data_IF_478966359880
#
_entry.id   IF_478966359880
#
_cell.length_a   1.000
_cell.length_b   1.000
_cell.length_c   1.000
_cell.angle_alpha   90.00
_cell.angle_beta   90.00
_cell.angle_gamma   90.00
#
_symmetry.space_group_name_H-M   'P 1'
#
loop_
_entity.id
_entity.type
_entity.pdbx_description
1 polymer ?
#
# COMPACT_ATOMS: atom_id res chain seq x y z
N UNK A 1 -65.16 1.48 37.85
CA UNK A 1 -65.31 2.58 37.31
C UNK A 1 -65.92 2.55 34.99
N UNK A 2 -67.24 2.01 35.36
CA UNK A 2 -67.51 1.81 33.60
C UNK A 2 -68.09 3.28 33.51
N UNK A 3 -67.35 3.70 32.30
CA UNK A 3 -67.76 4.40 31.09
C UNK A 3 -67.66 3.99 29.88
N UNK A 4 -68.83 3.37 29.75
CA UNK A 4 -69.42 2.92 27.83
C UNK A 4 -69.56 4.22 27.12
N UNK A 5 -69.08 3.93 26.11
CA UNK A 5 -69.29 4.85 25.28
C UNK A 5 -69.46 4.16 23.42
N UNK A 6 -70.66 3.85 23.32
CA UNK A 6 -71.45 3.59 22.05
C UNK A 6 -70.99 4.14 20.96
N UNK A 7 -71.26 3.90 19.41
CA UNK A 7 -71.96 4.44 18.11
C UNK A 7 -70.97 4.55 17.28
N UNK A 8 -70.90 4.57 15.81
CA UNK A 8 -71.45 3.91 15.01
C UNK A 8 -70.99 4.01 13.90
N UNK A 9 -71.07 2.82 12.98
CA UNK A 9 -70.98 2.45 11.88
C UNK A 9 -71.59 3.46 10.92
N UNK A 10 -71.29 4.23 10.39
CA UNK A 10 -71.55 4.67 8.88
C UNK A 10 -71.84 4.56 8.03
N UNK A 11 -72.13 3.81 7.05
CA UNK A 11 -72.38 4.05 5.78
C UNK A 11 -72.57 4.81 4.73
N UNK A 12 -71.58 5.67 4.63
CA UNK A 12 -72.08 6.73 3.75
C UNK A 12 -71.77 6.21 2.00
N UNK A 13 -73.02 5.16 1.54
CA UNK A 13 -73.43 5.02 -0.08
C UNK A 13 -73.56 6.63 -0.61
N UNK A 14 -72.50 7.26 -1.53
CA UNK A 14 -72.86 8.34 -2.03
C UNK A 14 -72.43 7.79 -3.71
N UNK A 15 -73.30 7.62 -4.42
CA UNK A 15 -73.84 8.22 -5.79
C UNK A 15 -73.01 9.39 -6.11
N UNK A 16 -71.75 9.18 -7.24
CA UNK A 16 -71.74 10.31 -7.81
C UNK A 16 -71.75 9.81 -9.42
N UNK A 17 -72.92 10.46 -9.88
CA UNK A 17 -73.38 10.41 -11.51
C UNK A 17 -71.78 11.15 -12.23
N UNK A 18 -71.10 10.57 -12.97
CA UNK A 18 -69.85 11.01 -13.51
C UNK A 18 -70.87 11.55 -15.09
N UNK A 19 -71.53 12.38 -15.10
CA UNK A 19 -71.56 12.89 -16.35
C UNK A 19 -70.22 13.00 -17.21
N UNK A 20 -70.30 12.26 -18.35
CA UNK A 20 -69.19 12.75 -19.47
C UNK A 20 -69.91 13.37 -20.18
N UNK A 21 -69.60 14.86 -19.78
CA UNK A 21 -68.99 15.60 -20.88
C UNK A 21 -68.60 15.31 -21.76
N UNK A 22 -68.41 15.11 -23.04
CA UNK A 22 -67.50 14.21 -24.28
C UNK A 22 -67.23 15.65 -24.73
N UNK A 23 -65.94 16.10 -24.40
CA UNK A 23 -65.58 17.65 -25.30
C UNK A 23 -64.83 16.73 -26.85
N UNK A 24 -65.69 16.88 -27.54
CA UNK A 24 -65.23 17.03 -28.79
C UNK A 24 -64.01 17.67 -29.37
N UNK A 25 -63.24 17.01 -28.87
CA UNK A 25 -61.75 17.95 -29.25
C UNK A 25 -61.97 18.07 -30.94
N UNK A 26 -62.10 19.20 -31.42
CA UNK A 26 -62.32 19.60 -32.91
C UNK A 26 -60.31 19.91 -33.64
N UNK A 27 -60.41 18.41 -34.07
CA UNK A 27 -59.10 18.14 -35.29
C UNK A 27 -58.84 19.47 -35.61
N UNK A 28 -58.41 20.33 -35.22
CA UNK A 28 -58.20 21.82 -35.99
C UNK A 28 -56.73 20.77 -37.14
N UNK A 29 -57.29 21.31 -38.17
CA UNK A 29 -56.49 20.25 -39.47
C UNK A 29 -55.44 21.44 -39.52
N UNK A 30 -53.84 21.24 -39.47
CA UNK A 30 -53.15 21.83 -39.82
C UNK A 30 -53.04 22.59 -40.95
N UNK A 31 -53.56 23.79 -41.35
CA UNK A 31 -53.09 24.74 -42.28
C UNK A 31 -52.27 24.73 -42.51
N UNK A 32 -51.50 23.65 -43.42
CA UNK A 32 -50.09 24.01 -44.29
C UNK A 32 -49.84 25.41 -44.72
N UNK A 33 -49.31 26.18 -44.03
CA UNK A 33 -48.72 27.50 -44.18
C UNK A 33 -48.12 27.01 -45.80
N UNK A 34 -48.64 27.29 -46.74
CA UNK A 34 -47.78 27.95 -47.58
C UNK A 34 -47.39 29.26 -47.80
N UNK A 35 -46.19 29.35 -47.71
CA UNK A 35 -45.45 30.29 -48.16
C UNK A 35 -45.46 31.05 -49.78
N UNK A 36 -46.53 32.20 -49.41
CA UNK A 36 -46.41 33.08 -50.76
C UNK A 36 -45.16 33.54 -51.15
N UNK A 37 -44.46 32.81 -51.71
CA UNK A 37 -43.71 33.49 -52.64
C UNK A 37 -43.54 34.17 -53.74
N UNK A 38 -43.93 35.14 -53.95
CA UNK A 38 -44.19 36.18 -55.37
C UNK A 38 -43.33 35.74 -56.64
N UNK A 39 -43.53 35.07 -57.47
CA UNK A 39 -42.66 34.94 -58.48
C UNK A 39 -43.80 35.11 -59.77
N UNK A 40 -43.50 35.85 -60.66
CA UNK A 40 -44.25 36.40 -61.98
C UNK A 40 -44.50 34.81 -62.80
N UNK A 41 -45.52 34.79 -63.51
CA UNK A 41 -46.11 34.29 -64.45
C UNK A 41 -45.53 32.66 -65.05
N UNK A 42 -45.89 31.58 -65.21
CA UNK A 42 -45.87 30.78 -65.71
C UNK A 42 -47.00 29.98 -65.87
N UNK A 43 -47.94 29.89 -67.09
CA UNK A 43 -49.43 29.39 -67.00
C UNK A 43 -49.36 27.60 -67.43
N UNK A 44 -48.12 27.17 -67.47
CA UNK A 44 -47.69 26.14 -68.16
C UNK A 44 -47.74 24.65 -67.23
N UNK A 45 -47.25 24.80 -65.93
CA UNK A 45 -46.61 23.97 -64.73
C UNK A 45 -47.82 22.85 -63.80
N UNK A 46 -48.93 23.13 -64.10
CA UNK A 46 -49.79 22.75 -63.44
C UNK A 46 -50.27 21.17 -63.07
N UNK A 47 -49.75 20.73 -64.32
CA UNK A 47 -49.53 19.22 -64.40
C UNK A 47 -48.11 18.48 -64.28
N UNK A 48 -47.31 19.58 -64.28
CA UNK A 48 -45.88 18.66 -63.05
C UNK A 48 -45.84 18.24 -61.44
N UNK A 49 -47.06 19.60 -61.08
CA UNK A 49 -46.92 19.77 -59.77
C UNK A 49 -47.92 18.49 -59.09
N UNK A 50 -48.98 18.03 -60.12
CA UNK A 50 -50.13 16.82 -60.07
C UNK A 50 -49.44 15.91 -59.90
N UNK A 51 -48.59 15.30 -60.79
CA UNK A 51 -47.75 14.65 -60.84
C UNK A 51 -46.82 14.11 -59.84
N UNK A 52 -46.23 15.30 -59.30
CA UNK A 52 -45.32 15.18 -58.07
C UNK A 52 -45.92 14.49 -56.69
N UNK A 53 -47.42 15.27 -56.44
CA UNK A 53 -48.04 14.96 -55.32
C UNK A 53 -48.67 13.95 -55.90
N UNK A 54 -48.99 13.45 -57.15
CA UNK A 54 -49.17 11.73 -57.26
C UNK A 54 -48.24 10.82 -56.68
N UNK A 55 -47.40 11.24 -57.24
CA UNK A 55 -45.86 10.54 -56.52
C UNK A 55 -45.81 10.31 -55.67
N UNK A 56 -45.86 11.36 -54.76
CA UNK A 56 -45.60 11.68 -53.15
C UNK A 56 -46.52 10.50 -52.26
N UNK A 57 -47.68 10.59 -52.95
CA UNK A 57 -48.80 10.09 -52.43
C UNK A 57 -48.85 8.62 -52.72
N UNK A 58 -48.01 8.12 -53.99
CA UNK A 58 -47.75 6.36 -53.96
C UNK A 58 -46.75 6.10 -53.74
N UNK A 59 -45.53 7.40 -53.39
CA UNK A 59 -44.73 6.44 -52.55
C UNK A 59 -45.14 6.59 -50.94
N UNK A 60 -46.37 7.46 -50.43
CA UNK A 60 -46.65 6.76 -49.08
C UNK A 60 -47.31 5.78 -49.07
N UNK A 61 -48.25 5.68 -50.20
CA UNK A 61 -48.75 3.90 -50.23
C UNK A 61 -48.07 2.86 -50.22
N UNK A 62 -47.25 2.79 -51.06
CA UNK A 62 -45.95 1.55 -51.16
C UNK A 62 -45.66 1.72 -49.49
N UNK A 63 -44.43 2.32 -48.89
CA UNK A 63 -44.64 2.71 -47.45
C UNK A 63 -45.47 2.59 -46.74
N UNK A 64 -46.55 2.45 -46.56
CA UNK A 64 -47.88 1.88 -45.78
C UNK A 64 -47.74 0.29 -46.46
N UNK A 65 -47.62 0.03 -47.72
CA UNK A 65 -48.05 -1.53 -48.13
C UNK A 65 -46.35 -2.29 -47.53
N UNK A 66 -45.42 -1.65 -47.50
CA UNK A 66 -44.15 -2.33 -47.43
C UNK A 66 -44.51 -2.48 -45.61
N UNK A 67 -44.53 -1.65 -44.78
CA UNK A 67 -44.76 -1.55 -43.40
C UNK A 67 -45.38 -2.52 -42.87
N UNK A 68 -47.11 -2.48 -43.74
CA UNK A 68 -47.68 -4.02 -43.64
C UNK A 68 -46.91 -5.13 -44.01
N UNK A 69 -45.90 -5.74 -44.62
CA UNK A 69 -45.64 -6.73 -45.38
C UNK A 69 -44.59 -7.15 -44.28
N UNK A 70 -43.57 -5.96 -43.39
CA UNK A 70 -43.13 -6.28 -42.24
C UNK A 70 -43.38 -6.74 -40.97
N UNK A 71 -44.47 -5.54 -40.72
CA UNK A 71 -45.65 -6.20 -39.33
C UNK A 71 -46.30 -7.78 -39.70
N UNK A 72 -46.82 -8.22 -40.93
CA UNK A 72 -47.30 -9.77 -41.28
C UNK A 72 -46.19 -10.54 -40.90
N UNK A 73 -45.05 -10.51 -41.68
CA UNK A 73 -43.73 -11.09 -41.19
C UNK A 73 -43.10 -11.13 -39.59
N UNK A 74 -43.51 -10.40 -38.94
CA UNK A 74 -42.68 -9.72 -37.64
C UNK A 74 -43.23 -10.81 -36.34
N UNK A 75 -42.09 -11.40 -35.73
CA UNK A 75 -42.61 -12.22 -34.89
C UNK A 75 -43.17 -12.17 -33.52
N UNK A 76 -43.84 -13.35 -32.77
CA UNK A 76 -44.42 -12.44 -31.74
C UNK A 76 -43.61 -11.76 -30.69
N UNK A 77 -42.08 -11.92 -30.76
CA UNK A 77 -41.37 -11.37 -29.65
C UNK A 77 -40.86 -9.76 -30.43
N UNK A 78 -40.73 -9.87 -31.51
CA UNK A 78 -40.44 -8.96 -32.25
C UNK A 78 -41.25 -7.70 -32.02
N UNK A 79 -43.32 -8.41 -31.76
CA UNK A 79 -43.88 -7.44 -31.45
C UNK A 79 -43.79 -6.64 -30.01
N UNK A 80 -43.30 -7.61 -29.24
CA UNK A 80 -43.21 -7.14 -27.74
C UNK A 80 -42.25 -5.75 -27.65
N UNK A 81 -41.04 -6.48 -28.54
CA UNK A 81 -39.50 -5.25 -28.70
C UNK A 81 -40.46 -3.77 -28.92
N UNK A 82 -41.12 -3.85 -30.46
CA UNK A 82 -41.32 -2.54 -30.83
C UNK A 82 -42.74 -2.07 -29.44
N UNK A 83 -43.50 -2.57 -28.96
CA UNK A 83 -44.63 -2.25 -27.97
C UNK A 83 -43.49 -1.73 -26.52
N UNK A 84 -42.28 -2.38 -26.02
CA UNK A 84 -41.72 -2.13 -24.94
C UNK A 84 -40.57 -0.85 -25.67
N UNK A 85 -40.13 -0.75 -27.20
CA UNK A 85 -39.54 0.42 -27.54
C UNK A 85 -40.38 1.89 -27.75
N UNK A 86 -41.46 1.57 -28.16
CA UNK A 86 -42.82 3.02 -27.83
C UNK A 86 -43.10 3.21 -27.32
N UNK A 87 -43.37 2.35 -25.24
CA UNK A 87 -43.34 2.81 -24.14
C UNK A 87 -41.84 3.39 -23.81
N UNK A 88 -40.86 3.28 -24.18
CA UNK A 88 -39.48 3.69 -22.89
C UNK A 88 -39.71 5.11 -24.02
N UNK A 89 -40.07 5.42 -25.31
CA UNK A 89 -40.12 6.49 -26.20
C UNK A 89 -40.98 7.34 -25.43
N UNK A 90 -42.32 6.62 -25.08
CA UNK A 90 -43.27 7.50 -24.45
C UNK A 90 -42.95 8.11 -23.22
N UNK A 91 -42.05 7.33 -22.15
CA UNK A 91 -41.83 7.87 -20.95
C UNK A 91 -40.28 8.77 -21.28
N UNK A 92 -39.68 8.49 -22.34
CA UNK A 92 -38.71 9.62 -22.06
C UNK A 92 -39.16 10.75 -22.33
N UNK A 93 -39.59 10.52 -24.05
CA UNK A 93 -40.69 11.74 -24.19
C UNK A 93 -41.31 12.56 -22.54
N UNK A 94 -42.06 11.44 -21.82
CA UNK A 94 -42.74 12.48 -20.97
C UNK A 94 -41.94 12.92 -19.51
N UNK A 95 -40.72 12.26 -19.60
CA UNK A 95 -39.20 13.09 -18.37
C UNK A 95 -38.73 13.65 -19.13
N UNK A 96 -38.94 13.85 -20.57
CA UNK A 96 -38.33 15.15 -21.56
C UNK A 96 -39.06 16.50 -20.89
N UNK A 97 -40.44 16.43 -21.16
CA UNK A 97 -41.52 17.31 -21.07
C UNK A 97 -41.57 17.67 -19.68
N UNK A 98 -41.57 16.64 -18.63
CA UNK A 98 -41.55 17.09 -17.03
C UNK A 98 -40.01 17.21 -16.76
N UNK A 99 -38.84 17.60 -17.47
CA UNK A 99 -37.65 18.16 -17.14
C UNK A 99 -37.26 19.05 -16.26
N UNK A 100 -37.24 19.57 -15.04
CA UNK A 100 -37.32 20.52 -14.90
C UNK A 100 -36.17 21.40 -15.38
N UNK A 101 -36.10 23.08 -15.30
CA UNK A 101 -35.29 23.36 -15.77
C UNK A 101 -33.59 23.24 -15.04
N UNK A 102 -33.71 22.69 -13.81
CA UNK A 102 -32.55 23.17 -13.33
C UNK A 102 -31.88 21.89 -13.12
N UNK A 103 -30.39 21.90 -13.42
CA UNK A 103 -29.76 20.38 -13.65
C UNK A 103 -29.29 19.73 -12.53
N UNK A 104 -29.96 18.42 -13.24
CA UNK A 104 -29.68 17.23 -12.31
C UNK A 104 -28.80 17.34 -11.02
N UNK A 105 -27.69 18.14 -11.16
CA UNK A 105 -26.69 17.45 -9.71
C UNK A 105 -27.26 18.71 -8.57
N UNK A 106 -28.53 19.73 -9.26
CA UNK A 106 -29.20 20.17 -8.05
C UNK A 106 -29.87 19.43 -6.99
N UNK A 107 -29.48 19.44 -5.47
CA UNK A 107 -30.60 18.08 -5.04
C UNK A 107 -31.68 18.95 -4.40
N UNK A 108 -31.80 20.07 -4.85
CA UNK A 108 -33.48 20.77 -4.15
C UNK A 108 -34.59 20.33 -5.73
N UNK A 109 -35.69 19.88 -5.56
CA UNK A 109 -36.71 19.56 -6.49
C UNK A 109 -37.82 20.03 -5.59
N UNK A 110 -39.11 20.34 -6.65
CA UNK A 110 -40.61 20.77 -5.67
C UNK A 110 -40.97 19.85 -4.75
N UNK A 111 -40.49 18.68 -4.83
CA UNK A 111 -41.00 17.50 -3.98
C UNK A 111 -39.88 17.60 -2.61
N UNK A 112 -38.19 18.10 -2.70
CA UNK A 112 -37.71 17.76 -1.65
C UNK A 112 -36.87 19.49 -1.20
N UNK A 113 -38.54 20.28 -1.21
CA UNK A 113 -37.48 21.65 -0.53
C UNK A 113 -38.08 21.68 0.74
N UNK A 114 -37.43 22.11 1.67
CA UNK A 114 -37.60 22.03 3.13
C UNK A 114 -38.52 23.40 3.12
N UNK A 115 -38.57 24.04 2.67
CA UNK A 115 -39.62 25.58 2.31
C UNK A 115 -40.71 25.39 2.21
N UNK A 116 -41.16 24.18 1.41
CA UNK A 116 -42.62 23.63 0.95
C UNK A 116 -43.38 24.53 -0.18
N UNK A 117 -42.09 25.09 -0.84
CA UNK A 117 -42.56 26.02 -1.99
C UNK A 117 -42.95 25.10 -3.06
N UNK A 118 -44.18 25.57 -3.54
CA UNK A 118 -44.70 24.42 -4.63
C UNK A 118 -44.23 24.36 -6.08
N UNK A 119 -43.63 25.81 -6.23
CA UNK A 119 -43.08 25.95 -7.36
C UNK A 119 -41.30 26.43 -7.82
N UNK A 120 -40.78 25.44 -7.02
CA UNK A 120 -38.91 25.97 -6.73
C UNK A 120 -38.57 25.63 -8.05
N UNK A 121 -38.97 24.81 -9.12
CA UNK A 121 -38.50 24.41 -10.55
C UNK A 121 -38.81 25.34 -11.15
N UNK A 122 -40.08 26.17 -11.06
CA UNK A 122 -40.34 27.05 -12.53
C UNK A 122 -39.58 28.01 -12.03
N UNK A 123 -39.35 28.30 -13.37
CA UNK A 123 -38.30 29.32 -13.74
C UNK A 123 -39.15 31.28 -13.80
N UNK A 124 -38.65 31.87 -13.03
CA UNK A 124 -38.90 32.92 -12.75
C UNK A 124 -38.45 33.73 -14.05
N UNK A 125 -39.31 34.35 -14.58
CA UNK A 125 -39.21 35.36 -15.91
C UNK A 125 -39.25 36.88 -15.50
N UNK A 126 -38.44 37.92 -15.79
CA UNK A 126 -38.08 39.40 -15.25
C UNK A 126 -38.81 39.95 -16.77
N UNK A 127 -40.06 40.11 -16.83
CA UNK A 127 -40.65 40.73 -18.34
C UNK A 127 -40.13 41.98 -18.62
N UNK A 128 -39.81 42.61 -17.68
CA UNK A 128 -39.73 43.74 -17.93
C UNK A 128 -37.70 44.20 -18.45
N UNK A 129 -37.06 43.23 -18.04
CA UNK A 129 -35.73 42.78 -18.75
C UNK A 129 -35.61 42.40 -19.60
N UNK A 130 -36.58 41.68 -20.33
CA UNK A 130 -36.37 40.89 -21.75
C UNK A 130 -37.23 41.96 -22.83
N UNK A 131 -38.36 42.91 -22.28
CA UNK A 131 -38.54 43.57 -22.60
C UNK A 131 -36.79 45.01 -23.01
N UNK A 132 -36.24 44.99 -22.36
CA UNK A 132 -35.31 45.97 -22.18
C UNK A 132 -34.36 45.66 -23.03
N UNK A 133 -34.29 43.61 -23.33
CA UNK A 133 -32.89 43.52 -23.97
C UNK A 133 -33.90 42.74 -24.98
N UNK A 134 -34.70 43.45 -25.65
CA UNK A 134 -35.44 43.55 -27.20
C UNK A 134 -35.83 42.13 -27.23
N UNK A 135 -36.05 41.22 -26.37
CA UNK A 135 -36.33 39.84 -26.12
C UNK A 135 -37.96 39.74 -25.90
N UNK A 136 -38.66 40.79 -26.15
CA UNK A 136 -40.36 40.55 -25.75
C UNK A 136 -40.87 39.55 -26.51
N UNK A 137 -40.51 39.60 -27.75
CA UNK A 137 -41.13 38.69 -28.89
C UNK A 137 -40.53 37.04 -28.83
N UNK A 138 -39.91 36.55 -28.05
CA UNK A 138 -39.36 35.24 -27.81
C UNK A 138 -40.26 34.44 -27.46
N UNK A 139 -40.63 33.62 -27.70
CA UNK A 139 -40.98 32.17 -27.27
C UNK A 139 -41.06 31.71 -25.79
N UNK A 140 -41.27 32.15 -24.79
CA UNK A 140 -41.16 31.51 -23.59
C UNK A 140 -40.45 30.60 -23.62
N UNK A 141 -40.30 29.38 -24.39
CA UNK A 141 -39.44 27.78 -24.52
C UNK A 141 -37.87 28.58 -25.07
N UNK A 142 -38.15 29.64 -26.06
CA UNK A 142 -36.69 29.95 -26.65
C UNK A 142 -35.76 30.62 -25.43
N UNK A 143 -36.69 31.11 -24.49
CA UNK A 143 -36.15 31.49 -23.31
C UNK A 143 -35.54 30.50 -22.41
N UNK A 144 -36.60 29.64 -21.80
CA UNK A 144 -36.04 28.53 -21.09
C UNK A 144 -34.78 28.03 -21.80
N UNK A 145 -34.66 27.33 -23.10
CA UNK A 145 -33.52 27.31 -23.53
C UNK A 145 -32.19 27.69 -23.75
N UNK A 146 -32.10 28.97 -23.31
CA UNK A 146 -31.12 30.34 -23.29
C UNK A 146 -30.63 29.92 -22.41
N UNK A 147 -31.46 29.84 -21.23
CA UNK A 147 -30.87 30.13 -19.85
C UNK A 147 -30.79 28.53 -19.76
N UNK A 148 -31.18 27.39 -20.30
CA UNK A 148 -30.47 26.15 -19.69
C UNK A 148 -28.98 25.93 -20.42
N UNK A 149 -28.94 26.46 -21.87
CA UNK A 149 -27.42 26.46 -21.76
C UNK A 149 -26.40 27.51 -20.84
N UNK A 150 -26.80 28.75 -20.57
CA UNK A 150 -26.43 29.71 -19.45
C UNK A 150 -25.73 28.35 -18.58
N UNK A 151 -27.13 28.30 -17.76
CA UNK A 151 -27.00 27.26 -16.45
C UNK A 151 -25.70 25.98 -16.46
N UNK A 152 -26.10 25.64 -17.75
CA UNK A 152 -24.95 24.33 -18.48
C UNK A 152 -23.52 24.45 -18.66
N UNK A 153 -23.30 26.05 -19.43
CA UNK A 153 -21.67 26.52 -19.68
C UNK A 153 -21.43 26.78 -18.33
N UNK A 154 -21.92 27.63 -16.84
CA UNK A 154 -20.94 27.77 -16.02
C UNK A 154 -20.91 26.16 -14.98
N UNK A 155 -22.16 25.40 -15.18
CA UNK A 155 -21.49 24.33 -14.32
C UNK A 155 -20.34 23.61 -15.18
N UNK A 156 -20.17 23.90 -16.33
CA UNK A 156 -18.98 23.17 -16.81
C UNK A 156 -17.72 24.32 -16.64
N UNK A 157 -17.86 25.74 -16.44
CA UNK A 157 -17.05 26.41 -15.88
C UNK A 157 -16.54 26.13 -14.63
N UNK A 158 -17.40 26.07 -13.83
CA UNK A 158 -17.46 25.23 -12.69
C UNK A 158 -16.65 24.21 -11.68
N UNK A 159 -16.74 22.86 -12.78
CA UNK A 159 -16.34 21.64 -12.93
C UNK A 159 -14.76 21.96 -13.39
N UNK A 160 -14.89 22.23 -14.79
CA UNK A 160 -13.27 23.04 -15.22
C UNK A 160 -12.43 23.87 -13.53
N UNK A 161 -12.85 24.54 -13.08
CA UNK A 161 -12.38 25.46 -11.65
C UNK A 161 -12.15 24.37 -10.64
N UNK A 162 -12.75 23.20 -11.00
CA UNK A 162 -12.75 22.50 -9.29
C UNK A 162 -11.42 21.56 -9.84
N UNK A 163 -11.58 20.79 -10.95
CA UNK A 163 -10.00 19.91 -11.30
C UNK A 163 -9.15 20.75 -11.25
N UNK A 164 -9.38 22.13 -12.16
CA UNK A 164 -7.50 23.10 -11.50
C UNK A 164 -7.18 22.86 -10.56
N UNK A 165 -8.18 23.48 -9.43
CA UNK A 165 -8.24 23.35 -8.34
C UNK A 165 -7.27 22.02 -7.47
N UNK A 166 -7.96 20.99 -7.67
CA UNK A 166 -7.64 19.92 -7.00
C UNK A 166 -6.75 19.56 -7.99
N UNK A 167 -6.51 19.14 -8.92
CA UNK A 167 -4.95 19.50 -9.88
C UNK A 167 -3.71 20.05 -9.69
N UNK A 168 -4.06 21.19 -9.00
CA UNK A 168 -3.22 22.35 -7.98
C UNK A 168 -2.63 21.59 -6.84
N UNK A 169 -3.80 21.34 -6.46
CA UNK A 169 -3.49 20.56 -4.58
C UNK A 169 -2.88 19.06 -4.84
N UNK A 170 -3.32 18.59 -5.57
CA UNK A 170 -2.33 17.00 -5.92
C UNK A 170 -0.94 17.04 -6.49
N UNK A 171 -0.53 18.00 -7.17
CA UNK A 171 0.78 18.68 -7.76
C UNK A 171 1.23 18.98 -6.80
N UNK A 172 0.89 19.96 -5.49
CA UNK A 172 1.49 20.28 -3.95
C UNK A 172 2.03 19.04 -3.47
N UNK A 173 0.62 18.36 -3.18
CA UNK A 173 0.44 17.29 -2.05
C UNK A 173 1.56 15.48 -2.68
N UNK A 174 2.05 15.59 -4.24
CA UNK A 174 3.00 15.23 -4.91
C UNK A 174 4.33 15.33 -4.31
N UNK A 175 4.57 17.02 -4.45
CA UNK A 175 6.08 17.61 -4.13
C UNK A 175 6.27 17.61 -2.91
N UNK A 176 5.07 17.76 -1.99
CA UNK A 176 5.37 17.21 -0.48
C UNK A 176 5.68 16.07 0.01
N UNK A 177 5.32 15.21 -0.55
CA UNK A 177 5.40 13.66 -0.53
C UNK A 177 6.63 13.45 -1.04
N UNK A 178 7.04 13.96 -2.38
CA UNK A 178 8.39 13.73 -2.50
C UNK A 178 9.63 14.63 -1.79
N UNK A 179 9.82 15.46 -1.11
CA UNK A 179 10.16 15.98 -0.23
C UNK A 179 10.60 15.28 0.94
N UNK A 180 9.25 14.99 1.43
CA UNK A 180 9.32 13.59 2.51
C UNK A 180 10.07 12.43 2.01
N UNK A 181 10.42 12.24 1.66
CA UNK A 181 10.97 11.31 0.78
C UNK A 181 12.19 11.16 1.10
N UNK A 182 12.98 12.64 -0.06
CA UNK A 182 13.88 13.25 -0.41
C UNK A 182 14.56 13.34 1.72
N UNK A 183 13.92 13.94 2.35
CA UNK A 183 14.38 14.14 3.94
C UNK A 183 14.40 12.68 4.51
N UNK A 184 14.16 11.78 3.89
CA UNK A 184 13.67 10.28 4.57
C UNK A 184 15.23 9.87 4.25
N UNK A 185 14.91 9.71 3.00
CA UNK A 185 16.52 9.09 2.00
C UNK A 185 17.84 10.22 2.79
N UNK A 186 17.87 11.30 3.05
CA UNK A 186 19.42 12.06 3.58
C UNK A 186 19.47 11.51 5.08
N UNK A 187 18.50 11.37 5.77
CA UNK A 187 18.53 11.01 7.40
C UNK A 187 18.87 9.69 6.87
N UNK A 188 18.46 8.48 6.61
CA UNK A 188 18.76 7.53 6.64
C UNK A 188 20.54 7.30 6.39
N UNK A 189 20.82 8.08 4.65
CA UNK A 189 22.06 8.62 4.64
C UNK A 189 23.18 8.86 5.69
N UNK A 190 22.72 9.66 6.09
CA UNK A 190 23.17 10.37 6.90
C UNK A 190 23.43 9.61 8.61
N UNK A 191 23.06 8.60 9.14
CA UNK A 191 22.62 8.01 9.56
C UNK A 191 23.85 6.40 9.80
N UNK A 192 23.61 5.92 8.27
CA UNK A 192 24.69 5.10 8.21
C UNK A 192 26.00 5.92 8.12
N UNK A 193 26.12 6.98 7.83
CA UNK A 193 27.68 7.35 7.68
C UNK A 193 27.95 7.78 9.07
N UNK A 194 27.07 8.55 10.38
CA UNK A 194 27.50 8.12 11.42
C UNK A 194 28.13 7.63 12.66
N UNK A 195 27.21 6.04 11.86
CA UNK A 195 27.70 4.60 12.53
C UNK A 195 28.55 4.07 12.23
N UNK A 196 29.06 4.52 10.75
CA UNK A 196 30.65 4.11 10.34
C UNK A 196 31.24 5.31 10.75
N UNK A 197 31.02 6.64 10.91
CA UNK A 197 32.03 7.33 12.18
C UNK A 197 32.40 7.08 13.05
N UNK A 198 31.57 6.78 13.95
CA UNK A 198 31.15 6.10 15.43
C UNK A 198 31.85 4.51 15.54
N UNK A 199 32.14 4.10 14.40
CA UNK A 199 32.87 2.61 14.65
C UNK A 199 34.84 2.96 14.49
N UNK A 200 34.70 4.25 12.98
CA UNK A 200 36.20 4.50 13.17
C UNK A 200 36.27 5.07 14.64
N UNK A 201 35.64 5.98 14.81
CA UNK A 201 36.56 7.37 16.52
C UNK A 201 36.27 5.61 17.09
N UNK A 202 35.80 4.71 17.37
CA UNK A 202 36.03 3.72 18.38
C UNK A 202 37.27 3.06 18.02
N UNK A 203 37.56 2.64 16.85
CA UNK A 203 39.03 1.84 16.20
C UNK A 203 40.07 2.62 16.62
N UNK A 204 39.92 4.40 16.51
CA UNK A 204 40.98 5.15 16.92
C UNK A 204 41.26 5.22 18.70
N UNK A 205 40.17 5.30 19.02
CA UNK A 205 39.93 5.34 20.56
C UNK A 205 40.62 4.24 21.03
N UNK A 206 40.59 3.42 20.74
CA UNK A 206 40.59 1.79 21.17
C UNK A 206 42.62 1.82 20.90
N UNK A 207 43.10 2.12 20.11
CA UNK A 207 44.52 2.68 19.68
C UNK A 207 44.91 3.34 20.17
N UNK A 208 44.98 4.45 20.52
CA UNK A 208 45.09 5.34 21.05
C UNK A 208 45.61 5.04 23.25
N UNK A 209 44.28 3.54 23.42
CA UNK A 209 44.15 3.59 24.94
C UNK A 209 45.03 2.64 25.01
N UNK A 210 45.41 1.50 24.14
CA UNK A 210 46.48 0.61 24.36
C UNK A 210 47.89 1.01 24.04
N UNK A 211 48.09 2.36 23.19
CA UNK A 211 49.25 2.91 23.23
C UNK A 211 49.81 3.69 24.85
N UNK A 212 48.51 4.09 25.25
CA UNK A 212 49.12 4.71 26.73
C UNK A 212 48.28 3.84 28.12
N UNK A 213 48.99 2.41 27.25
CA UNK A 213 48.56 1.37 28.79
C UNK A 213 47.48 1.41 29.93
N UNK A 214 45.98 1.71 29.05
CA UNK A 214 45.38 2.21 30.07
C UNK A 214 43.97 1.43 28.59
N UNK A 215 44.02 -0.32 28.36
CA UNK A 215 43.53 -0.38 27.51
C UNK A 215 42.54 -1.37 28.07
N UNK A 216 41.07 -1.41 27.52
CA UNK A 216 40.17 -2.05 28.05
C UNK A 216 40.08 -3.67 27.98
N UNK A 217 39.75 -4.49 28.45
CA UNK A 217 39.29 -5.61 27.73
C UNK A 217 38.92 -5.42 26.39
N UNK A 218 38.02 -5.08 26.19
CA UNK A 218 37.08 -4.77 24.51
C UNK A 218 38.53 -4.49 23.76
N UNK A 219 39.05 -3.44 24.00
CA UNK A 219 40.12 -2.77 23.24
C UNK A 219 41.71 -3.97 22.88
N UNK A 220 41.72 -5.04 23.89
CA UNK A 220 42.84 -5.96 23.72
C UNK A 220 42.11 -7.23 22.58
N UNK A 221 40.78 -7.32 22.83
CA UNK A 221 40.40 -8.09 22.45
C UNK A 221 39.80 -8.03 20.83
N UNK A 222 39.55 -6.63 20.58
CA UNK A 222 39.42 -6.14 19.24
C UNK A 222 40.41 -6.97 18.12
N UNK A 223 42.13 -6.18 19.09
CA UNK A 223 43.34 -6.09 18.53
C UNK A 223 43.82 -7.50 18.37
N UNK A 224 43.68 -8.28 19.51
CA UNK A 224 43.71 -9.87 18.77
C UNK A 224 43.20 -10.65 17.51
N UNK A 225 41.78 -10.03 17.42
CA UNK A 225 40.84 -10.59 16.37
C UNK A 225 41.88 -9.99 15.39
N UNK A 226 42.04 -8.78 14.77
CA UNK A 226 43.00 -7.57 13.82
C UNK A 226 44.11 -8.57 13.73
N UNK A 227 44.87 -9.00 15.03
CA UNK A 227 46.16 -9.43 14.58
C UNK A 227 45.94 -11.07 13.66
N UNK A 228 45.03 -11.66 13.96
CA UNK A 228 44.18 -12.83 13.70
C UNK A 228 44.53 -12.89 12.44
N UNK A 229 43.62 -11.88 11.25
CA UNK A 229 43.24 -11.33 10.48
C UNK A 229 44.38 -11.26 9.46
N UNK A 230 45.13 -9.90 9.99
CA UNK A 230 46.71 -9.62 9.37
C UNK A 230 47.32 -10.53 9.16
N UNK A 231 47.69 -11.58 9.86
CA UNK A 231 48.55 -12.93 9.66
C UNK A 231 47.56 -13.89 8.50
N UNK A 232 46.56 -13.66 8.24
CA UNK A 232 45.71 -14.47 7.18
C UNK A 232 45.79 -13.70 5.43
N UNK A 233 45.97 -12.45 5.81
CA UNK A 233 45.87 -11.27 4.56
C UNK A 233 47.76 -11.70 3.97
N UNK A 234 48.74 -11.74 4.95
CA UNK A 234 50.00 -11.69 4.79
C UNK A 234 50.62 -12.05 3.65
N UNK A 235 49.85 -12.66 2.43
CA UNK A 235 50.83 -12.73 0.72
C UNK A 235 51.02 -10.96 0.65
N UNK A 236 50.19 -10.07 1.17
CA UNK A 236 50.49 -8.84 0.47
C UNK A 236 50.78 -7.36 0.78
N UNK A 237 50.93 -7.15 2.42
CA UNK A 237 51.63 -5.59 2.55
C UNK A 237 51.71 -6.07 4.21
N UNK A 238 53.33 -5.42 4.32
CA UNK A 238 54.06 -5.29 5.65
C UNK A 238 53.66 -3.92 6.01
N UNK A 239 53.41 -4.12 7.27
CA UNK A 239 52.70 -3.24 7.90
C UNK A 239 53.36 -3.43 9.61
N UNK A 240 54.68 -2.89 9.32
CA UNK A 240 55.21 -2.46 10.79
C UNK A 240 54.67 -3.18 12.27
N UNK A 241 54.37 -4.13 12.49
CA UNK A 241 54.07 -4.50 14.00
C UNK A 241 54.78 -3.67 15.06
N UNK A 242 54.20 -3.27 15.79
CA UNK A 242 54.52 -2.73 17.16
C UNK A 242 54.45 -4.28 18.04
N UNK A 243 55.74 -4.67 18.45
CA UNK A 243 55.92 -5.54 19.18
C UNK A 243 54.90 -5.85 20.70
N UNK A 244 53.56 -6.51 20.11
CA UNK A 244 52.50 -6.45 20.66
C UNK A 244 52.69 -8.23 21.34
N UNK A 245 53.06 -8.29 22.76
CA UNK A 245 52.86 -9.43 23.12
C UNK A 245 51.45 -9.95 23.29
N UNK A 246 51.30 -10.71 22.86
CA UNK A 246 49.87 -11.60 22.11
C UNK A 246 49.64 -12.57 23.26
N UNK A 247 49.30 -12.20 24.74
CA UNK A 247 48.73 -12.79 25.62
C UNK A 247 47.50 -13.21 25.50
N UNK A 248 47.39 -14.40 25.96
CA UNK A 248 45.81 -15.49 26.09
C UNK A 248 45.03 -14.60 26.56
N UNK A 249 43.84 -14.68 25.38
CA UNK A 249 42.00 -13.81 25.61
C UNK A 249 41.65 -14.08 26.64
N UNK A 250 41.73 -14.97 27.65
CA UNK A 250 40.93 -15.43 28.79
C UNK A 250 41.82 -15.05 29.76
N UNK A 251 43.37 -14.05 29.68
CA UNK A 251 43.94 -13.71 30.73
C UNK A 251 43.54 -12.10 30.85
N UNK A 252 43.04 -11.51 30.04
CA UNK A 252 42.47 -9.80 29.53
C UNK A 252 41.08 -10.18 30.48
N UNK A 253 40.53 -10.99 30.65
CA UNK A 253 39.03 -11.20 31.56
C UNK A 253 39.35 -11.64 33.10
N UNK A 254 40.67 -11.76 33.70
CA UNK A 254 40.64 -11.95 34.63
C UNK A 254 40.50 -11.27 35.72
N UNK A 255 39.98 -10.80 36.86
CA UNK A 255 39.99 -9.63 37.74
C UNK A 255 39.34 -8.59 37.80
N UNK A 256 38.17 -8.48 36.71
CA UNK A 256 37.72 -7.31 35.99
C UNK A 256 36.41 -6.87 37.37
N UNK A 257 36.10 -6.17 37.19
CA UNK A 257 34.68 -5.62 38.40
C UNK A 257 33.39 -6.23 37.49
N UNK A 258 32.35 -6.31 38.23
CA UNK A 258 31.08 -6.16 37.81
C UNK A 258 30.94 -5.34 36.75
N UNK A 259 30.78 -4.56 37.05
CA UNK A 259 30.54 -3.15 35.85
C UNK A 259 31.18 -2.92 34.54
N UNK A 260 32.48 -3.85 34.40
CA UNK A 260 33.16 -3.96 33.11
C UNK A 260 32.82 -4.85 32.94
N UNK A 261 32.81 -6.14 33.59
CA UNK A 261 32.05 -7.34 33.02
C UNK A 261 30.48 -6.67 32.41
N UNK A 262 29.87 -6.36 32.68
CA UNK A 262 27.87 -5.32 31.86
C UNK A 262 28.61 -4.73 30.63
N UNK A 263 29.78 -3.46 31.13
CA UNK A 263 30.08 -2.96 29.73
C UNK A 263 30.66 -4.03 28.99
N UNK A 264 31.11 -4.65 29.14
CA UNK A 264 32.27 -5.41 28.08
C UNK A 264 30.88 -6.94 27.28
N UNK A 265 29.85 -6.71 28.24
CA UNK A 265 28.90 -7.67 27.83
C UNK A 265 27.88 -6.90 26.44
N UNK A 266 27.84 -5.39 27.15
CA UNK A 266 27.38 -4.64 25.91
C UNK A 266 28.09 -3.92 24.69
N UNK A 267 29.27 -4.21 24.65
CA UNK A 267 30.44 -3.83 24.02
C UNK A 267 30.63 -5.30 22.92
N UNK A 268 31.07 -6.48 23.38
CA UNK A 268 30.77 -7.82 22.58
C UNK A 268 29.10 -7.43 21.91
N UNK A 269 28.25 -7.40 22.10
CA UNK A 269 26.91 -7.10 20.96
C UNK A 269 27.15 -6.17 19.88
N UNK A 270 27.89 -5.31 20.56
CA UNK A 270 27.84 -4.08 18.94
C UNK A 270 28.69 -4.59 17.85
N UNK A 271 30.34 -5.18 18.76
CA UNK A 271 31.31 -5.76 17.84
C UNK A 271 31.35 -6.70 16.74
N UNK A 272 30.26 -7.39 17.43
CA UNK A 272 29.32 -8.85 16.98
C UNK A 272 28.52 -7.82 15.58
N UNK A 273 27.93 -7.34 16.22
CA UNK A 273 27.12 -6.69 15.17
C UNK A 273 27.68 -6.20 13.75
N UNK A 274 28.64 -6.11 14.24
CA UNK A 274 29.51 -5.33 13.26
C UNK A 274 30.65 -6.43 12.15
N UNK A 275 31.27 -7.13 12.97
CA UNK A 275 32.28 -7.89 12.60
C UNK A 275 31.69 -9.24 11.29
N UNK A 276 30.24 -9.29 11.56
CA UNK A 276 29.52 -10.02 10.95
C UNK A 276 29.29 -11.35 11.57
N UNK A 277 29.42 -12.60 10.64
CA UNK A 277 29.57 -14.08 10.62
C UNK A 277 30.51 -14.85 11.05
N UNK A 278 32.05 -13.43 10.47
CA UNK A 278 33.33 -14.17 10.51
C UNK A 278 33.96 -14.49 11.55
N UNK A 279 33.52 -13.92 12.69
CA UNK A 279 34.63 -13.57 14.13
C UNK A 279 33.05 -14.06 15.12
N UNK A 280 32.45 -14.67 14.59
CA UNK A 280 30.76 -14.78 15.67
C UNK A 280 31.28 -15.67 16.42
N UNK A 281 31.81 -16.67 16.03
CA UNK A 281 32.40 -17.79 17.10
C UNK A 281 32.91 -17.53 18.08
N UNK A 282 33.82 -16.61 18.02
CA UNK A 282 35.23 -16.15 18.82
C UNK A 282 34.07 -15.03 19.92
N UNK A 283 33.31 -14.25 19.56
CA UNK A 283 32.53 -13.61 20.50
C UNK A 283 31.75 -14.03 20.68
N UNK A 284 31.16 -15.09 20.54
CA UNK A 284 30.15 -16.08 21.19
C UNK A 284 30.70 -16.88 22.47
N UNK A 285 32.13 -17.45 22.08
CA UNK A 285 33.15 -18.11 23.36
C UNK A 285 33.29 -17.61 24.43
N UNK A 286 33.76 -15.65 23.77
CA UNK A 286 34.22 -14.82 25.09
C UNK A 286 32.77 -14.53 26.02
N UNK A 287 31.61 -14.11 25.07
CA UNK A 287 30.64 -13.76 25.86
C UNK A 287 30.40 -15.21 26.71
N UNK A 288 30.33 -16.43 26.19
CA UNK A 288 30.20 -17.37 27.60
C UNK A 288 30.97 -17.44 29.03
N UNK A 289 32.23 -17.16 28.49
CA UNK A 289 33.30 -16.40 29.38
C UNK A 289 32.78 -15.56 30.38
N UNK A 290 32.31 -14.42 30.01
CA UNK A 290 31.78 -13.15 30.70
C UNK A 290 31.00 -13.04 31.05
N UNK A 291 29.77 -14.19 30.90
CA UNK A 291 28.46 -14.76 31.26
C UNK A 291 28.72 -15.49 32.53
N UNK A 292 29.73 -16.15 32.38
CA UNK A 292 29.96 -17.44 33.67
C UNK A 292 30.88 -16.54 34.20
N UNK A 293 31.90 -16.04 34.08
CA UNK A 293 32.03 -15.00 35.32
C UNK A 293 31.13 -14.11 36.15
N UNK A 294 30.19 -13.15 35.25
CA UNK A 294 29.13 -12.32 35.55
C UNK A 294 28.66 -13.21 36.67
N UNK A 295 28.01 -14.66 36.33
CA UNK A 295 27.74 -15.70 37.50
C UNK A 295 28.24 -15.90 38.47
N UNK A 296 29.30 -16.18 38.44
CA UNK A 296 30.63 -16.42 39.68
C UNK A 296 30.15 -14.63 40.99
N UNK A 297 30.59 -13.77 40.05
CA UNK A 297 30.54 -12.91 40.89
C UNK A 297 29.28 -12.43 41.55
N UNK A 298 27.95 -12.59 40.35
CA UNK A 298 26.56 -12.95 41.36
C UNK A 298 26.41 -13.50 42.69
N UNK A 299 26.71 -14.74 42.14
CA UNK A 299 26.55 -15.95 43.33
C UNK A 299 27.16 -15.65 44.03
N UNK A 300 28.71 -14.86 44.44
CA UNK A 300 29.76 -14.83 45.51
C UNK A 300 28.96 -13.73 46.20
N UNK A 301 28.19 -12.43 45.51
CA UNK A 301 27.55 -11.79 46.62
C UNK A 301 26.20 -12.21 47.15
N UNK A 302 25.69 -13.22 46.81
CA UNK A 302 24.35 -13.86 46.62
C UNK A 302 24.67 -15.22 48.01
N UNK A 303 25.86 -15.44 48.55
CA UNK A 303 26.47 -16.58 48.97
C UNK A 303 25.23 -16.08 50.64
N UNK A 304 25.67 -15.00 50.71
CA UNK A 304 24.21 -14.91 52.40
C UNK A 304 22.87 -15.68 51.83
N UNK A 305 22.16 -16.26 50.88
CA UNK A 305 21.69 -17.09 50.67
C UNK A 305 21.51 -18.09 49.44
N UNK A 306 21.53 -19.31 49.96
CA UNK A 306 20.71 -20.76 48.95
C UNK A 306 21.92 -21.41 47.98
N UNK A 307 22.69 -21.89 48.76
CA UNK A 307 22.08 -23.88 48.37
C UNK A 307 23.10 -24.23 46.90
N UNK A 308 24.49 -24.08 47.32
CA UNK A 308 25.59 -24.84 46.66
C UNK A 308 26.78 -24.84 47.20
N UNK A 309 27.04 -25.83 47.88
CA UNK A 309 28.10 -25.49 48.76
C UNK A 309 29.32 -25.34 48.22
N UNK A 310 30.35 -24.05 48.31
CA UNK A 310 31.70 -23.82 47.63
C UNK A 310 32.31 -24.93 47.26
N UNK A 311 32.27 -26.05 48.43
CA UNK A 311 33.63 -26.75 48.64
C UNK A 311 32.76 -27.86 47.26
N UNK A 312 31.56 -28.38 46.94
CA UNK A 312 31.12 -29.04 45.75
C UNK A 312 31.66 -28.63 44.55
N UNK A 313 31.53 -27.22 43.96
CA UNK A 313 32.37 -26.57 42.92
C UNK A 313 33.78 -26.78 43.20
N UNK A 314 34.69 -26.77 44.51
CA UNK A 314 35.84 -27.35 44.41
C UNK A 314 36.30 -28.81 43.93
N UNK A 315 35.44 -29.48 44.36
CA UNK A 315 35.96 -30.89 44.46
C UNK A 315 35.79 -31.45 43.32
N UNK A 316 34.65 -30.31 42.25
CA UNK A 316 34.39 -31.02 40.50
C UNK A 316 35.30 -30.44 39.91
N UNK A 317 36.15 -29.18 40.32
CA UNK A 317 37.20 -28.76 39.81
C UNK A 317 38.47 -29.10 40.44
N UNK A 318 38.60 -29.74 41.27
CA UNK A 318 40.05 -30.92 41.45
C UNK A 318 39.75 -32.43 40.46
N UNK A 319 38.47 -32.40 40.32
CA UNK A 319 38.01 -34.13 39.58
C UNK A 319 38.63 -33.80 37.90
N UNK A 320 38.42 -32.40 37.46
CA UNK A 320 38.42 -32.19 36.30
C UNK A 320 39.98 -32.08 36.10
N UNK A 321 40.65 -31.25 37.40
CA UNK A 321 42.01 -31.46 37.00
C UNK A 321 42.96 -32.35 36.98
N UNK A 322 42.74 -33.44 37.83
CA UNK A 322 42.96 -34.79 37.84
C UNK A 322 42.94 -35.68 36.47
N UNK A 323 41.89 -35.48 36.25
CA UNK A 323 41.53 -36.54 34.78
C UNK A 323 42.17 -35.61 33.45
N UNK A 324 42.11 -34.51 33.55
CA UNK A 324 43.61 -33.70 32.71
C UNK A 324 44.80 -33.99 32.66
N UNK A 325 45.36 -34.08 33.88
CA UNK A 325 46.78 -35.13 34.11
C UNK A 325 46.68 -36.35 33.89
N UNK A 326 46.09 -37.22 33.98
CA UNK A 326 45.84 -38.31 33.75
C UNK A 326 45.64 -39.00 32.37
N UNK A 327 45.08 -38.08 31.97
CA UNK A 327 44.70 -38.20 30.21
C UNK A 327 45.97 -38.34 29.65
N UNK A 328 46.70 -36.83 29.92
CA UNK A 328 48.48 -36.60 29.52
C UNK A 328 48.88 -37.26 29.46
N UNK A 329 49.04 -38.05 31.18
CA UNK A 329 49.81 -38.77 31.21
C UNK A 329 49.96 -40.31 30.56
N UNK A 330 48.48 -40.70 30.54
CA UNK A 330 48.05 -41.80 30.10
C UNK A 330 49.11 -41.99 28.36
N UNK A 331 48.81 -40.48 27.51
CA UNK A 331 48.81 -40.65 26.34
C UNK A 331 50.54 -40.43 26.18
N UNK A 332 50.99 -39.81 27.64
CA UNK A 332 52.83 -39.96 27.30
C UNK A 332 53.60 -41.48 27.71
N UNK A 333 52.96 -42.01 28.39
CA UNK A 333 53.01 -43.28 28.86
C UNK A 333 52.69 -43.93 28.09
N UNK A 334 51.37 -44.44 26.85
CA UNK A 334 51.29 -45.01 25.65
C UNK A 334 51.94 -44.56 24.57
N UNK A 335 52.56 -43.10 24.51
CA UNK A 335 53.77 -42.98 23.53
C UNK A 335 55.19 -43.65 23.70
N UNK A 336 55.24 -43.40 25.00
CA UNK A 336 56.66 -43.80 25.61
C UNK A 336 56.82 -46.02 25.39
N UNK A 337 55.40 -46.18 26.15
CA UNK A 337 55.57 -47.76 25.58
C UNK A 337 55.64 -48.11 23.85
N UNK A 338 54.89 -47.49 23.13
CA UNK A 338 55.20 -47.74 21.98
C UNK A 338 56.47 -47.36 21.16
N UNK A 339 57.23 -46.34 21.58
CA UNK A 339 58.32 -45.68 20.80
C UNK A 339 59.57 -46.49 21.72
N UNK A 340 59.53 -47.12 22.90
CA UNK A 340 60.53 -47.51 23.24
C UNK A 340 60.22 -49.30 23.59
N UNK A 341 59.78 -49.51 23.47
CA UNK A 341 58.92 -51.74 23.83
C UNK A 341 58.45 -51.78 22.63
N UNK A 342 57.10 -51.30 21.90
CA UNK A 342 57.01 -52.05 20.46
C UNK A 342 57.70 -51.73 19.40
N UNK A 343 58.36 -51.07 18.82
CA UNK A 343 59.08 -50.21 17.45
C UNK A 343 60.09 -50.98 17.93
N UNK A 344 61.01 -51.17 18.77
CA UNK A 344 62.29 -52.29 18.59
C UNK A 344 61.74 -53.83 18.80
N UNK A 345 60.64 -54.08 19.44
CA UNK A 345 60.41 -55.35 18.80
C UNK A 345 60.17 -55.27 17.50
N UNK A 346 59.13 -54.99 17.00
CA UNK A 346 59.32 -55.40 15.24
C UNK A 346 60.03 -54.93 14.61
N UNK A 347 60.91 -53.80 15.32
CA UNK A 347 62.31 -53.67 14.19
C UNK A 347 63.04 -55.26 14.25
N UNK A 348 63.19 -55.99 15.37
CA UNK A 348 63.84 -57.32 15.74
C UNK A 348 63.28 -57.86 15.08
N UNK A 349 61.94 -57.87 14.74
CA UNK A 349 60.82 -59.31 13.87
C UNK A 349 60.91 -59.17 12.30
N UNK A 350 60.67 -57.83 12.08
CA UNK A 350 61.72 -57.55 10.62
C UNK A 350 62.60 -58.13 10.29
N UNK A 351 64.29 -57.73 11.01
CA UNK A 351 65.40 -58.58 10.76
C UNK A 351 65.29 -59.60 10.96
N UNK A 352 64.43 -60.62 11.78
CA UNK A 352 64.25 -61.87 12.24
C UNK A 352 63.57 -62.18 10.62
N UNK A 353 62.64 -62.00 10.24
CA UNK A 353 61.95 -62.22 9.19
C UNK A 353 63.04 -61.97 7.53
N UNK A 354 63.83 -60.99 7.68
CA UNK A 354 64.45 -60.74 6.32
C UNK A 354 65.78 -61.49 6.24
N UNK A 355 66.04 -62.06 7.45
CA UNK A 355 67.18 -63.15 7.98
C UNK A 355 66.97 -64.46 7.45
N UNK A 356 65.57 -64.93 7.22
CA UNK A 356 64.72 -66.31 7.11
C UNK A 356 64.61 -66.13 5.86
N UNK A 357 64.39 -65.02 4.89
CA UNK A 357 64.68 -64.72 3.15
C UNK A 357 65.81 -64.78 2.95
N UNK A 358 66.76 -64.75 3.15
CA UNK A 358 68.18 -64.80 2.78
C UNK A 358 68.92 -66.29 3.14
N UNK A 359 68.12 -66.97 3.51
CA UNK A 359 69.19 -68.52 3.94
C UNK A 359 68.35 -69.46 3.08
N UNK A 360 67.47 -69.16 1.81
CA UNK A 360 67.11 -70.19 1.72
C UNK A 360 67.41 -69.96 -0.37
#
# INVERSE_FOLDING_TARGET
MTHDKKKSKKEHKRSRSREKHSHRKSKKHARSSSSSASSESDKGDSRFQTVLDEQRAEKKRLRKLEKEKLKAKETPEEKRARRLAKKLKKEEKKKKENKSYLPAQLAYTNLNNPFNDVNLTETFVWSKKLEREGKAGLSRKEIEKEMRRRVEKNLREMEELKRARDARLAAREDMEMMQRDADRKAHAEWSSKEAEFQLQQAKVRSRIRIEQNRAKPIDLLSRYIQFGDEKKEDDREEKHDDEFELENPLEYLKGLTQDDYEDLVEDIKIYRSFDGDRHGEFWRDIRCVVDDELRKLRDDRGRLGTSIHGSVQQDVDKIFKVSRLSLIFLADFLSFVVVVFLFPLLALNMLKRNIYFLTR
#
